data_IF_948626895978
#
_entry.id   IF_948626895978
#
_cell.length_a   1.000
_cell.length_b   1.000
_cell.length_c   1.000
_cell.angle_alpha   90.00
_cell.angle_beta   90.00
_cell.angle_gamma   90.00
#
_symmetry.space_group_name_H-M   'P 1'
#
loop_
_entity.id
_entity.type
_entity.pdbx_description
1 polymer ?
#
# COMPACT_ATOMS: atom_id res chain seq x y z
N UNK A 1 18.20 1.86 47.65
CA UNK A 1 18.57 2.98 46.22
C UNK A 1 18.49 2.78 45.24
N UNK A 2 19.19 1.15 44.52
CA UNK A 2 19.26 0.84 43.15
C UNK A 2 18.15 0.26 42.73
N UNK A 3 16.91 -0.35 43.83
CA UNK A 3 15.85 -0.81 43.53
C UNK A 3 14.70 0.09 43.09
N UNK A 4 14.60 1.59 43.31
CA UNK A 4 13.79 2.85 43.03
C UNK A 4 13.86 2.84 41.82
N UNK A 5 15.40 3.55 40.92
CA UNK A 5 15.35 3.72 40.11
C UNK A 5 14.78 2.68 39.17
N UNK A 6 15.60 1.59 39.09
CA UNK A 6 14.74 0.56 38.20
C UNK A 6 12.78 0.47 38.15
N UNK A 7 12.60 0.60 39.18
CA UNK A 7 11.10 0.43 39.22
C UNK A 7 10.36 1.78 38.32
N UNK A 8 11.08 3.12 38.50
CA UNK A 8 10.77 4.26 37.51
C UNK A 8 11.08 3.93 36.16
N UNK A 9 12.12 3.04 35.67
CA UNK A 9 12.39 3.14 34.14
C UNK A 9 11.31 2.10 33.55
N UNK A 10 10.62 1.06 34.31
CA UNK A 10 10.24 -0.26 33.97
C UNK A 10 8.44 0.63 33.74
N UNK A 11 7.81 1.21 34.77
CA UNK A 11 6.82 1.90 34.39
C UNK A 11 7.03 3.17 33.26
N UNK A 12 7.95 3.76 32.67
CA UNK A 12 8.23 4.29 31.68
C UNK A 12 8.36 3.87 30.24
N UNK A 13 8.93 2.38 30.46
CA UNK A 13 9.33 1.47 29.28
C UNK A 13 7.60 1.02 29.10
N UNK A 14 7.84 0.47 29.87
CA UNK A 14 6.06 0.27 29.93
C UNK A 14 4.60 1.05 28.99
N UNK A 15 5.06 2.46 29.46
CA UNK A 15 4.38 3.59 28.66
C UNK A 15 4.51 3.76 27.28
N UNK A 16 5.81 3.88 27.38
CA UNK A 16 6.89 3.70 25.81
C UNK A 16 6.18 3.05 25.01
N UNK A 17 5.36 1.75 25.19
CA UNK A 17 5.08 0.41 24.50
C UNK A 17 4.06 0.07 24.52
N UNK A 18 3.37 0.65 25.22
CA UNK A 18 1.85 0.63 25.54
C UNK A 18 1.16 2.12 24.42
N UNK A 19 1.75 3.29 24.22
CA UNK A 19 1.40 3.92 23.55
C UNK A 19 1.39 3.30 22.50
N UNK A 20 2.89 3.11 21.86
CA UNK A 20 2.98 2.64 20.15
C UNK A 20 2.36 1.40 20.02
N UNK A 21 1.76 0.64 21.14
CA UNK A 21 0.70 -0.49 20.12
C UNK A 21 -0.95 0.35 19.88
N UNK A 22 -0.86 1.15 20.96
CA UNK A 22 -2.08 1.99 20.72
C UNK A 22 -1.95 2.68 19.25
N UNK A 23 -0.95 3.68 19.32
CA UNK A 23 -0.92 4.37 17.76
C UNK A 23 -0.42 3.43 16.70
N UNK A 24 -0.16 2.35 17.00
CA UNK A 24 -0.14 1.31 15.62
C UNK A 24 -1.14 0.36 15.49
N UNK A 25 -1.81 0.13 16.43
CA UNK A 25 -3.36 -0.17 17.01
C UNK A 25 -4.50 0.98 15.71
N UNK A 26 -4.52 1.64 16.45
CA UNK A 26 -5.18 3.13 15.62
C UNK A 26 -4.90 3.12 14.24
N UNK A 27 -4.07 3.12 13.61
CA UNK A 27 -3.81 3.09 12.16
C UNK A 27 -4.11 2.03 11.15
N UNK A 28 -3.67 0.59 12.35
CA UNK A 28 -4.07 -0.44 11.69
C UNK A 28 -5.71 -1.02 11.62
N UNK A 29 -6.13 -0.48 12.50
CA UNK A 29 -7.60 -0.36 13.16
C UNK A 29 -8.75 0.12 11.68
N UNK A 30 -8.22 1.48 11.10
CA UNK A 30 -8.53 1.85 9.85
C UNK A 30 -7.91 1.12 8.93
N UNK A 31 -6.99 0.34 8.68
CA UNK A 31 -6.49 -0.35 7.37
C UNK A 31 -7.65 -1.22 7.76
N UNK A 32 -7.92 -1.59 8.87
CA UNK A 32 -8.12 -3.35 8.43
C UNK A 32 -9.82 -3.15 8.46
N UNK A 33 -10.29 -1.81 8.73
CA UNK A 33 -11.96 -1.37 8.66
C UNK A 33 -12.00 -1.29 7.11
N UNK A 34 -10.79 -0.88 6.32
CA UNK A 34 -11.38 -0.43 5.12
C UNK A 34 -10.82 -2.15 3.55
N UNK A 35 -10.90 -2.96 4.26
CA UNK A 35 -9.96 -4.13 3.88
C UNK A 35 -8.96 -4.27 3.43
N UNK A 36 -7.98 -3.13 3.78
CA UNK A 36 -6.88 -3.14 3.20
C UNK A 36 -5.51 -4.12 3.68
N UNK A 37 -4.83 -4.93 2.68
CA UNK A 37 -3.79 -5.40 3.14
C UNK A 37 -2.74 -4.75 4.62
N UNK A 38 -2.44 -5.75 4.89
CA UNK A 38 -1.57 -4.95 6.28
C UNK A 38 -2.48 -4.21 7.71
N UNK A 39 -3.30 -4.95 8.23
CA UNK A 39 -3.93 -4.19 8.88
C UNK A 39 -3.79 -4.16 10.53
N UNK A 40 -4.71 -4.44 11.47
CA UNK A 40 -4.83 -3.92 13.17
C UNK A 40 -3.20 -4.95 13.39
N UNK A 41 -3.14 -6.21 13.14
CA UNK A 41 -1.75 -6.88 14.06
C UNK A 41 -0.37 -6.28 13.36
N UNK A 42 -0.59 -5.96 12.03
CA UNK A 42 0.70 -5.56 10.92
C UNK A 42 1.09 -4.37 11.78
N UNK A 43 0.23 -3.03 11.45
CA UNK A 43 0.96 -1.84 12.49
C UNK A 43 1.12 -1.75 13.97
N UNK A 44 0.29 -2.35 14.91
CA UNK A 44 0.59 -2.60 16.04
C UNK A 44 2.18 -2.93 16.19
N UNK A 45 2.50 -4.34 15.50
CA UNK A 45 3.65 -5.18 16.06
C UNK A 45 4.37 -3.79 15.09
N UNK A 46 4.43 -3.35 14.15
CA UNK A 46 5.59 -2.68 13.39
C UNK A 46 5.89 -1.54 14.88
N UNK A 47 4.93 -0.33 15.05
CA UNK A 47 5.17 0.70 15.86
C UNK A 47 5.22 -0.31 16.95
N UNK A 48 4.97 -1.21 17.77
CA UNK A 48 5.61 -1.50 19.05
C UNK A 48 7.27 -2.23 18.81
N UNK A 49 7.81 -3.18 17.85
CA UNK A 49 8.67 -3.36 17.72
C UNK A 49 9.84 -1.88 17.30
N UNK A 50 8.99 -1.15 16.51
CA UNK A 50 10.51 -0.15 16.85
C UNK A 50 10.61 1.00 17.65
N UNK A 51 9.22 1.09 18.45
CA UNK A 51 9.37 1.94 19.89
C UNK A 51 10.65 1.12 20.99
N UNK A 52 10.27 -0.54 20.88
CA UNK A 52 10.92 -1.20 21.66
C UNK A 52 12.66 -1.14 21.81
N UNK A 53 12.84 -1.33 20.67
CA UNK A 53 14.04 -0.99 19.74
C UNK A 53 15.07 0.36 19.95
N UNK A 54 13.91 1.43 19.89
CA UNK A 54 14.76 2.77 19.95
C UNK A 54 14.47 2.70 22.17
N UNK A 55 13.74 2.01 22.48
CA UNK A 55 14.03 1.99 24.05
C UNK A 55 15.04 1.77 24.43
N UNK A 56 15.57 0.35 23.66
CA UNK A 56 16.81 -0.40 24.22
C UNK A 56 17.98 0.68 23.81
N UNK A 57 17.61 1.52 22.69
CA UNK A 57 18.96 2.63 22.76
C UNK A 57 18.99 3.62 23.96
N UNK A 58 17.82 4.55 23.92
CA UNK A 58 17.77 5.15 25.27
C UNK A 58 18.16 4.82 26.39
N UNK A 59 17.71 3.20 26.98
CA UNK A 59 18.00 3.20 27.94
C UNK A 59 19.43 2.07 28.02
N UNK A 60 20.16 2.36 27.12
CA UNK A 60 21.45 1.61 27.05
C UNK A 60 22.48 1.56 28.35
N UNK A 61 22.51 2.66 28.72
CA UNK A 61 23.37 2.89 30.45
C UNK A 61 22.94 1.90 31.33
N UNK A 62 22.00 1.18 30.57
CA UNK A 62 21.13 0.43 31.89
C UNK A 62 22.05 -0.75 31.83
N UNK A 63 21.95 -1.42 30.88
CA UNK A 63 22.53 -2.33 30.39
C UNK A 63 23.48 -2.99 29.97
N UNK A 64 24.78 -1.28 28.99
CA UNK A 64 25.67 -1.73 29.12
C UNK A 64 26.98 -1.47 30.09
N UNK A 65 26.42 -1.32 30.99
CA UNK A 65 27.33 -0.60 32.63
C UNK A 65 28.82 -1.41 32.87
N UNK A 66 28.72 -2.64 31.73
CA UNK A 66 30.07 -3.06 32.18
C UNK A 66 31.45 -3.10 31.14
N UNK A 67 30.97 -1.84 29.93
CA UNK A 67 31.90 -1.70 28.85
C UNK A 67 31.95 -0.12 29.51
N UNK A 68 33.51 0.68 29.41
CA UNK A 68 33.88 2.01 29.29
C UNK A 68 33.33 2.85 28.66
N UNK A 69 32.00 3.43 28.63
CA UNK A 69 31.59 4.34 28.22
C UNK A 69 32.37 5.70 27.57
N UNK A 70 33.44 5.89 28.23
CA UNK A 70 33.69 7.11 28.10
C UNK A 70 34.81 6.89 26.59
N UNK A 71 34.51 5.68 25.94
CA UNK A 71 35.38 5.67 24.73
C UNK A 71 34.12 5.48 23.60
N UNK A 72 33.20 5.15 23.94
CA UNK A 72 32.54 4.63 22.54
C UNK A 72 31.21 5.90 22.21
N UNK A 73 31.53 6.60 21.51
CA UNK A 73 30.37 7.30 20.68
C UNK A 73 29.15 6.63 19.85
N UNK A 74 28.06 6.14 21.17
CA UNK A 74 27.33 5.12 20.53
C UNK A 74 26.07 6.74 19.78
N UNK A 75 25.76 6.41 18.41
CA UNK A 75 25.00 7.52 17.71
C UNK A 75 23.73 6.72 17.94
N UNK A 76 22.76 6.81 18.79
CA UNK A 76 21.32 7.01 18.81
C UNK A 76 20.58 7.15 17.42
N UNK A 77 21.46 7.46 16.48
CA UNK A 77 20.41 7.64 15.13
C UNK A 77 20.30 6.73 14.12
N UNK A 78 21.44 5.63 14.57
CA UNK A 78 21.74 4.65 13.87
C UNK A 78 20.95 3.22 13.89
N UNK A 79 20.14 3.25 15.48
CA UNK A 79 19.23 2.02 15.12
C UNK A 79 17.62 2.67 14.76
N UNK A 80 17.74 4.19 14.61
CA UNK A 80 16.27 4.03 13.80
C UNK A 80 16.88 4.07 12.20
N UNK A 81 18.04 4.35 11.60
CA UNK A 81 18.03 4.11 10.27
C UNK A 81 18.36 2.40 10.28
N UNK A 82 18.69 1.79 11.11
CA UNK A 82 18.43 0.40 10.94
C UNK A 82 17.02 0.00 10.87
N UNK A 83 16.05 0.26 12.08
CA UNK A 83 14.40 0.58 12.04
C UNK A 83 14.09 0.37 10.65
N UNK A 84 14.55 2.11 9.63
CA UNK A 84 13.43 2.42 8.98
C UNK A 84 14.46 1.64 7.33
N UNK A 85 15.59 0.82 7.52
CA UNK A 85 16.07 0.23 6.17
C UNK A 85 15.27 -1.16 6.24
N UNK A 86 15.33 -1.64 7.92
CA UNK A 86 14.45 -3.16 7.93
C UNK A 86 12.92 -2.70 7.33
N UNK A 87 12.31 -2.24 7.85
CA UNK A 87 11.14 -2.02 7.48
C UNK A 87 11.19 -1.95 5.60
N UNK A 88 11.69 -0.92 4.93
CA UNK A 88 11.97 -1.45 3.77
C UNK A 88 11.58 -2.54 2.82
N UNK A 89 12.16 -3.83 3.69
CA UNK A 89 11.86 -5.32 2.97
C UNK A 89 10.43 -5.76 3.52
N UNK A 90 9.60 -5.24 4.59
CA UNK A 90 8.42 -5.62 4.97
C UNK A 90 7.14 -4.63 3.94
N UNK A 91 8.03 -3.44 3.39
CA UNK A 91 6.97 -2.49 2.28
C UNK A 91 7.48 -3.35 1.21
N UNK A 92 8.37 -3.57 0.50
CA UNK A 92 8.48 -4.15 -0.46
C UNK A 92 7.76 -5.50 -0.91
N UNK A 93 7.32 -6.46 0.41
CA UNK A 93 6.73 -7.78 0.84
C UNK A 93 5.29 -7.23 0.22
N UNK A 94 4.51 -6.00 0.61
CA UNK A 94 3.23 -5.71 0.00
C UNK A 94 2.89 -4.82 -0.94
N UNK A 95 3.91 -4.76 -1.87
CA UNK A 95 3.48 -3.98 -3.41
C UNK A 95 3.86 -5.54 -4.11
N UNK A 96 3.04 -5.41 -5.25
CA UNK A 96 2.68 -6.31 -5.77
C UNK A 96 2.15 -6.28 -6.92
N UNK A 97 2.56 -6.65 -8.17
CA UNK A 97 2.59 -6.32 -9.83
C UNK A 97 1.50 -7.30 -10.08
N UNK A 98 0.46 -7.00 -10.10
CA UNK A 98 -0.94 -7.72 -11.25
C UNK A 98 -0.70 -6.91 -12.56
N UNK A 99 -0.31 -7.84 -13.71
CA UNK A 99 -0.56 -7.24 -15.01
C UNK A 99 0.35 -6.31 -15.03
N UNK A 100 -0.23 -4.84 -15.29
CA UNK A 100 0.26 -3.87 -15.77
C UNK A 100 -0.50 -2.61 -14.58
N UNK A 101 -1.12 -3.30 -13.44
CA UNK A 101 -1.28 -2.52 -11.86
C UNK A 101 -0.58 -2.74 -11.02
N UNK A 102 -0.21 -1.62 -10.40
CA UNK A 102 1.26 -1.98 -8.83
C UNK A 102 0.08 -1.15 -8.06
N UNK A 103 -0.11 -2.46 -6.51
CA UNK A 103 -0.92 -2.57 -5.72
C UNK A 103 0.12 -2.91 -4.40
N UNK A 104 -0.74 -2.03 -3.25
CA UNK A 104 0.34 -2.38 -1.94
C UNK A 104 1.23 -0.96 -2.18
N UNK A 105 0.63 -0.04 -2.43
CA UNK A 105 2.30 1.35 -2.26
C UNK A 105 1.71 2.14 -1.23
N UNK A 106 0.29 2.18 -1.08
CA UNK A 106 -0.16 3.12 -0.10
C UNK A 106 -0.16 2.12 1.42
N UNK A 107 -0.26 1.19 1.18
CA UNK A 107 0.31 -0.04 2.66
C UNK A 107 1.51 0.01 2.63
N UNK A 108 2.42 -0.16 2.45
CA UNK A 108 3.91 -0.54 2.52
C UNK A 108 4.23 1.92 2.79
N UNK A 109 3.81 2.34 2.46
CA UNK A 109 3.99 3.77 2.82
C UNK A 109 3.63 4.17 4.10
N UNK A 110 2.06 3.32 4.63
CA UNK A 110 1.34 3.25 6.44
C UNK A 110 2.37 2.34 6.79
N UNK A 111 2.63 1.46 6.52
CA UNK A 111 3.71 0.85 7.46
C UNK A 111 5.19 1.48 7.25
N UNK A 112 5.25 2.04 6.72
CA UNK A 112 7.08 2.78 6.84
C UNK A 112 6.14 3.89 7.95
N UNK A 113 5.69 4.49 7.79
CA UNK A 113 5.67 6.25 8.51
C UNK A 113 5.35 5.48 10.23
N UNK A 114 4.49 4.35 10.01
CA UNK A 114 4.07 3.63 11.54
C UNK A 114 5.15 2.80 12.32
N UNK A 115 6.20 2.66 11.77
CA UNK A 115 7.66 2.57 12.49
C UNK A 115 8.31 3.80 12.40
N UNK A 116 8.55 4.53 11.88
CA UNK A 116 8.75 5.92 12.12
C UNK A 116 7.76 6.43 13.37
N UNK A 117 6.35 6.55 13.56
CA UNK A 117 5.77 6.71 14.84
C UNK A 117 6.61 5.93 15.95
N UNK A 118 6.71 4.92 15.62
CA UNK A 118 7.36 4.00 16.48
C UNK A 118 8.68 4.26 17.51
N UNK A 119 9.52 4.45 16.63
CA UNK A 119 10.61 5.13 16.80
C UNK A 119 10.76 6.58 17.72
N UNK A 120 9.82 7.52 17.35
CA UNK A 120 9.32 8.41 18.11
C UNK A 120 8.67 8.15 19.32
N UNK A 121 7.92 7.20 19.46
CA UNK A 121 7.23 6.88 20.91
C UNK A 121 8.69 6.12 21.53
N UNK A 122 9.23 6.11 21.12
CA UNK A 122 10.56 4.95 22.00
C UNK A 122 11.72 5.79 22.61
N UNK A 123 11.72 7.45 21.59
CA UNK A 123 12.46 8.13 22.17
C UNK A 123 12.06 10.07 23.35
N UNK A 124 10.90 8.89 23.75
CA UNK A 124 10.07 9.65 24.35
C UNK A 124 8.89 10.86 23.56
N UNK A 125 9.18 11.30 22.42
CA UNK A 125 8.43 12.06 21.42
C UNK A 125 7.18 12.12 21.75
N UNK A 126 6.32 11.94 22.19
CA UNK A 126 5.00 11.51 22.59
C UNK A 126 3.78 12.70 21.70
N UNK A 127 4.00 13.84 22.09
CA UNK A 127 3.32 14.81 21.26
C UNK A 127 3.58 14.91 19.62
N UNK A 128 5.01 15.02 19.26
CA UNK A 128 4.98 14.48 17.45
C UNK A 128 4.46 13.24 16.92
N UNK A 129 4.90 12.46 18.15
CA UNK A 129 4.14 10.86 17.05
C UNK A 129 2.97 10.91 17.28
N UNK A 130 2.02 11.92 18.61
CA UNK A 130 0.76 11.35 18.48
C UNK A 130 0.04 12.20 16.66
N UNK A 131 0.61 13.72 16.69
CA UNK A 131 0.43 13.86 15.43
C UNK A 131 0.58 13.24 14.14
N UNK A 132 1.65 12.80 14.03
CA UNK A 132 2.15 12.33 13.05
C UNK A 132 0.98 11.20 13.10
N UNK A 133 0.61 10.44 13.95
CA UNK A 133 -0.67 9.51 14.04
C UNK A 133 -1.47 9.58 13.62
N UNK A 134 -2.01 10.91 13.87
CA UNK A 134 -3.63 12.02 13.39
C UNK A 134 -3.84 12.40 11.91
N UNK A 135 -2.45 12.88 11.51
CA UNK A 135 -2.23 13.29 10.49
C UNK A 135 -2.28 11.81 9.23
N UNK A 136 -1.33 10.64 9.98
CA UNK A 136 -1.55 9.94 8.81
C UNK A 136 -3.18 9.11 8.87
N UNK A 137 -3.68 9.25 9.46
CA UNK A 137 -5.02 8.57 9.73
C UNK A 137 -6.08 9.95 9.04
N UNK A 138 -5.58 11.44 8.48
CA UNK A 138 -5.95 12.19 8.19
C UNK A 138 -5.69 11.80 6.34
N UNK A 139 -4.80 11.39 6.00
CA UNK A 139 -4.43 11.01 4.43
C UNK A 139 -5.03 9.74 4.95
N UNK A 140 -5.04 8.57 5.40
CA UNK A 140 -5.27 7.40 5.07
C UNK A 140 -6.82 7.25 5.08
N UNK A 141 -7.97 8.42 5.55
CA UNK A 141 -9.31 8.48 5.37
C UNK A 141 -9.97 9.48 4.82
N UNK A 142 -9.58 10.84 5.13
CA UNK A 142 -10.05 12.23 4.65
C UNK A 142 -9.57 12.21 3.23
N UNK A 143 -8.49 11.73 2.46
CA UNK A 143 -7.80 12.27 0.75
C UNK A 143 -8.53 10.83 0.16
N UNK A 144 -8.88 9.52 0.46
CA UNK A 144 -9.58 8.45 0.20
C UNK A 144 -11.31 9.16 0.39
N UNK A 145 -11.72 9.90 0.89
CA UNK A 145 -12.85 10.72 1.12
C UNK A 145 -12.76 11.60 -0.55
N UNK A 146 -12.22 12.25 -0.64
CA UNK A 146 -11.40 13.63 -1.56
C UNK A 146 -12.03 12.67 -2.92
N UNK A 147 -10.69 11.60 -3.17
CA UNK A 147 -10.50 10.88 -4.17
C UNK A 147 -12.25 10.38 -4.42
N UNK A 148 -12.50 10.05 -3.75
CA UNK A 148 -14.40 9.23 -4.48
C UNK A 148 -15.07 10.20 -4.70
N UNK A 149 -14.69 11.69 -4.53
CA UNK A 149 -15.53 12.97 -5.26
C UNK A 149 -14.76 13.28 -6.21
N UNK A 150 -13.43 12.90 -6.46
CA UNK A 150 -12.81 13.43 -7.52
C UNK A 150 -13.31 12.94 -8.94
N UNK A 151 -13.60 13.49 -9.93
CA UNK A 151 -14.27 12.88 -11.22
C UNK A 151 -12.82 12.09 -12.01
N UNK A 152 -12.80 10.76 -11.08
CA UNK A 152 -11.36 9.64 -11.50
C UNK A 152 -12.08 8.89 -12.89
N UNK A 153 -11.18 9.50 -13.72
CA UNK A 153 -11.31 8.37 -15.18
C UNK A 153 -10.93 7.05 -14.67
N UNK A 154 -12.17 6.25 -15.04
CA UNK A 154 -11.95 4.50 -14.39
C UNK A 154 -11.38 4.17 -15.87
N UNK A 155 -9.86 3.23 -15.28
CA UNK A 155 -9.12 2.74 -16.27
C UNK A 155 -9.42 1.43 -15.71
N UNK A 156 -9.49 0.47 -17.23
CA UNK A 156 -9.94 -0.77 -17.62
C UNK A 156 -8.64 -1.44 -18.43
N UNK A 157 -8.14 -2.33 -18.62
CA UNK A 157 -7.33 -3.21 -19.25
C UNK A 157 -8.33 -4.02 -20.50
N UNK A 158 -8.91 -3.97 -21.54
CA UNK A 158 -9.50 -4.52 -22.44
C UNK A 158 -8.47 -5.75 -23.26
N UNK A 159 -9.08 -7.25 -23.11
CA UNK A 159 -8.13 -7.98 -24.25
C UNK A 159 -9.70 -8.40 -24.82
N UNK A 160 -9.37 -8.80 -26.07
CA UNK A 160 -10.37 -8.96 -27.35
C UNK A 160 -9.84 -9.99 -28.08
N UNK A 161 -9.99 -11.37 -28.19
CA UNK A 161 -9.89 -12.46 -28.74
C UNK A 161 -10.47 -12.95 -29.82
N UNK A 162 -10.10 -12.99 -30.92
CA UNK A 162 -10.56 -13.49 -32.26
C UNK A 162 -10.12 -14.90 -33.18
N UNK A 163 -11.19 -15.54 -33.94
CA UNK A 163 -10.32 -16.76 -34.62
C UNK A 163 -9.21 -15.36 -35.60
N UNK A 164 -7.92 -15.81 -36.16
CA UNK A 164 -7.26 -15.38 -37.09
C UNK A 164 -7.75 -15.11 -38.36
N UNK A 165 -8.58 -15.99 -38.78
CA UNK A 165 -9.24 -15.85 -40.47
C UNK A 165 -10.43 -15.03 -39.98
N UNK A 166 -11.18 -14.54 -39.02
CA UNK A 166 -12.18 -13.87 -38.65
C UNK A 166 -12.31 -12.63 -38.26
N UNK A 167 -10.80 -12.32 -37.67
CA UNK A 167 -10.23 -11.11 -37.11
C UNK A 167 -11.39 -9.44 -37.14
N UNK A 168 -11.86 -8.88 -36.52
CA UNK A 168 -12.49 -7.73 -36.61
C UNK A 168 -11.29 -6.45 -37.03
N UNK A 169 -11.22 -5.67 -37.60
CA UNK A 169 -10.69 -4.48 -38.24
C UNK A 169 -10.51 -3.49 -36.92
N UNK A 170 -9.18 -3.45 -36.87
CA UNK A 170 -9.17 -2.19 -35.53
C UNK A 170 -10.12 -1.08 -35.26
N UNK A 171 -9.95 -0.27 -36.57
CA UNK A 171 -10.98 0.94 -36.86
C UNK A 171 -12.56 0.52 -36.27
N UNK A 172 -13.05 -1.04 -36.81
CA UNK A 172 -14.35 -1.13 -36.10
C UNK A 172 -14.46 -1.24 -34.88
N UNK A 173 -13.71 -2.37 -34.25
CA UNK A 173 -13.64 -2.55 -32.95
C UNK A 173 -13.44 -0.70 -32.13
N UNK A 174 -12.55 -0.09 -32.61
CA UNK A 174 -12.55 0.86 -31.71
C UNK A 174 -13.51 1.86 -31.78
N UNK A 175 -14.40 1.89 -32.97
CA UNK A 175 -15.72 2.26 -32.96
C UNK A 175 -16.66 1.96 -31.98
N UNK A 176 -16.91 0.32 -31.72
CA UNK A 176 -17.64 -0.41 -30.84
C UNK A 176 -17.48 0.24 -29.47
N UNK A 177 -15.78 0.18 -29.05
CA UNK A 177 -15.21 0.73 -27.54
C UNK A 177 -15.40 1.82 -27.39
N UNK A 178 -15.36 3.10 -28.45
CA UNK A 178 -15.80 4.51 -28.48
C UNK A 178 -17.44 5.06 -28.47
N UNK A 179 -18.23 4.17 -28.96
CA UNK A 179 -19.61 4.24 -29.10
C UNK A 179 -20.04 3.75 -27.06
N UNK A 180 -19.12 2.96 -26.56
CA UNK A 180 -19.69 2.73 -25.28
C UNK A 180 -19.07 3.84 -24.57
N UNK A 181 -18.65 5.08 -24.44
CA UNK A 181 -18.07 6.18 -23.92
C UNK A 181 -16.79 5.85 -23.80
N UNK A 182 -15.76 4.56 -23.93
CA UNK A 182 -14.54 4.59 -23.41
C UNK A 182 -13.31 5.25 -24.26
N UNK A 183 -12.71 5.77 -24.33
CA UNK A 183 -11.68 6.36 -24.62
C UNK A 183 -9.97 5.09 -25.06
N UNK A 184 -9.57 5.05 -25.74
CA UNK A 184 -8.04 3.64 -25.97
C UNK A 184 -7.42 4.88 -26.05
N UNK A 185 -6.15 4.63 -24.59
CA UNK A 185 -5.13 5.04 -24.60
C UNK A 185 -3.97 4.49 -25.41
N UNK A 186 -4.00 3.23 -25.60
CA UNK A 186 -3.03 2.59 -25.66
C UNK A 186 -3.22 0.90 -26.36
N UNK A 187 -2.69 0.46 -27.30
CA UNK A 187 -3.31 -0.85 -28.43
C UNK A 187 -2.16 -1.83 -28.39
N UNK A 188 -1.92 -3.04 -27.91
CA UNK A 188 -1.06 -4.19 -28.12
C UNK A 188 -1.84 -5.14 -29.38
N UNK A 189 -1.43 -5.77 -30.01
CA UNK A 189 -1.50 -6.89 -30.30
C UNK A 189 -0.62 -8.06 -29.96
N UNK A 190 -1.50 -9.12 -29.60
CA UNK A 190 -1.03 -10.50 -29.42
C UNK A 190 -1.33 -11.64 -30.48
N UNK A 191 -0.63 -12.48 -30.73
CA UNK A 191 -1.11 -14.29 -31.66
C UNK A 191 -0.66 -15.20 -30.71
N UNK A 192 -1.86 -15.83 -30.21
CA UNK A 192 -2.09 -16.60 -29.08
C UNK A 192 -2.15 -18.31 -29.73
N UNK A 193 -2.22 -18.94 -29.04
CA UNK A 193 -2.79 -20.53 -28.85
C UNK A 193 -2.00 -21.18 -30.27
N UNK A 194 -1.20 -21.03 -30.45
CA UNK A 194 -0.36 -21.41 -31.50
C UNK A 194 -0.38 -20.89 -33.11
N UNK A 195 -0.94 -19.70 -32.71
CA UNK A 195 -1.28 -18.72 -33.94
C UNK A 195 -2.53 -18.53 -33.96
N UNK A 196 -3.70 -19.25 -33.15
CA UNK A 196 -4.99 -19.94 -33.75
C UNK A 196 -5.47 -18.75 -33.74
N UNK A 197 -5.30 -18.00 -32.24
CA UNK A 197 -5.99 -16.65 -31.52
C UNK A 197 -5.27 -15.12 -32.01
N UNK A 198 -5.99 -14.43 -32.64
CA UNK A 198 -5.39 -12.98 -32.71
C UNK A 198 -6.19 -12.06 -31.31
N UNK A 199 -5.26 -11.54 -30.43
CA UNK A 199 -6.11 -10.85 -29.62
C UNK A 199 -5.41 -9.33 -29.87
N UNK A 200 -6.73 -8.43 -29.30
CA UNK A 200 -6.27 -7.13 -29.20
C UNK A 200 -5.87 -6.57 -27.86
N UNK A 201 -4.93 -6.43 -27.58
CA UNK A 201 -4.84 -5.82 -26.21
C UNK A 201 -4.81 -4.36 -25.70
N UNK A 202 -5.72 -3.51 -25.04
CA UNK A 202 -6.12 -2.34 -25.43
C UNK A 202 -6.27 -1.51 -23.40
N UNK A 203 -5.87 -0.41 -23.31
CA UNK A 203 -5.84 0.65 -22.25
C UNK A 203 -7.21 0.80 -22.37
N UNK A 204 -8.43 1.62 -21.87
CA UNK A 204 -9.31 2.10 -21.94
C UNK A 204 -10.02 2.65 -20.67
N UNK A 205 -10.24 3.98 -20.75
CA UNK A 205 -10.66 4.78 -20.11
C UNK A 205 -11.96 5.58 -20.10
N UNK A 206 -12.88 5.80 -19.40
CA UNK A 206 -14.31 6.15 -19.31
C UNK A 206 -14.50 6.80 -17.71
N UNK A 207 -15.40 7.74 -17.80
CA UNK A 207 -15.83 8.84 -16.63
C UNK A 207 -16.33 7.89 -15.83
N UNK A 208 -17.79 7.29 -16.14
CA UNK A 208 -18.73 6.09 -15.84
C UNK A 208 -18.07 4.64 -15.66
N UNK A 209 -18.21 4.27 -14.57
CA UNK A 209 -18.21 2.44 -14.55
C UNK A 209 -19.00 1.74 -15.29
N UNK A 210 -20.35 2.11 -15.38
CA UNK A 210 -21.34 1.56 -15.72
C UNK A 210 -21.17 0.82 -17.24
N UNK A 211 -20.72 1.77 -18.01
CA UNK A 211 -20.13 1.86 -19.42
C UNK A 211 -19.25 0.31 -19.52
N UNK A 212 -18.75 -0.63 -18.40
CA UNK A 212 -18.31 -1.52 -18.66
C UNK A 212 -19.60 -2.49 -18.84
N UNK A 213 -20.65 -2.56 -18.02
CA UNK A 213 -21.74 -3.49 -18.41
C UNK A 213 -21.61 -3.49 -19.61
N UNK A 214 -22.26 -2.16 -20.51
CA UNK A 214 -22.59 -2.07 -21.89
C UNK A 214 -21.68 -2.59 -22.75
N UNK A 215 -20.54 -2.26 -22.65
CA UNK A 215 -19.38 -2.67 -23.47
C UNK A 215 -19.09 -4.18 -23.36
N UNK A 216 -19.76 -4.88 -22.10
CA UNK A 216 -19.55 -6.30 -22.12
C UNK A 216 -20.86 -6.71 -22.92
N UNK A 217 -21.79 -6.51 -22.58
CA UNK A 217 -22.92 -6.74 -23.39
C UNK A 217 -22.58 -6.48 -25.05
N UNK A 218 -22.55 -5.15 -25.50
CA UNK A 218 -22.23 -5.31 -26.87
C UNK A 218 -20.94 -6.29 -27.63
N UNK A 219 -19.65 -6.53 -26.96
CA UNK A 219 -18.77 -7.66 -27.16
C UNK A 219 -19.24 -8.97 -27.18
N UNK A 220 -20.17 -9.69 -26.26
CA UNK A 220 -20.32 -10.63 -26.21
C UNK A 220 -21.82 -10.55 -26.98
N UNK A 221 -22.88 -9.80 -27.88
CA UNK A 221 -23.34 -9.64 -28.86
C UNK A 221 -22.80 -10.07 -30.18
N UNK A 222 -21.54 -9.99 -30.13
CA UNK A 222 -20.80 -10.25 -31.74
C UNK A 222 -20.04 -12.09 -31.86
N UNK A 223 -20.52 -12.30 -32.76
CA UNK A 223 -20.32 -13.71 -33.21
C UNK A 223 -18.87 -14.01 -33.70
N UNK A 224 -18.20 -13.08 -34.12
CA UNK A 224 -16.70 -12.90 -34.16
C UNK A 224 -15.97 -13.11 -33.13
N UNK A 225 -16.24 -12.67 -32.05
CA UNK A 225 -15.46 -12.34 -30.92
C UNK A 225 -15.43 -13.95 -30.05
N UNK A 226 -14.18 -14.45 -29.93
CA UNK A 226 -14.12 -16.03 -29.43
C UNK A 226 -14.14 -15.34 -27.56
N UNK A 227 -13.89 -14.37 -27.11
CA UNK A 227 -13.16 -13.95 -25.72
C UNK A 227 -13.16 -12.85 -25.61
N UNK A 228 -13.19 -12.39 -24.53
CA UNK A 228 -13.01 -10.88 -24.00
C UNK A 228 -12.55 -10.82 -22.66
N UNK A 229 -11.74 -9.98 -22.11
CA UNK A 229 -11.50 -9.97 -20.47
C UNK A 229 -11.73 -8.28 -20.47
N UNK A 230 -12.23 -7.78 -19.60
CA UNK A 230 -12.55 -6.54 -19.15
C UNK A 230 -11.61 -6.45 -17.86
N UNK A 231 -10.48 -5.94 -16.93
CA UNK A 231 -9.91 -5.76 -15.86
C UNK A 231 -9.65 -4.47 -15.72
N UNK A 232 -10.51 -3.67 -14.17
CA UNK A 232 -10.31 -2.83 -13.63
C UNK A 232 -9.02 -2.87 -13.80
N UNK A 233 -8.04 -1.32 -13.62
CA UNK A 233 -6.73 -1.22 -13.30
C UNK A 233 -6.94 -0.11 -12.37
N UNK A 234 -7.27 -0.14 -10.90
CA UNK A 234 -7.08 0.53 -9.73
C UNK A 234 -7.41 -0.04 -8.20
N UNK A 235 -7.00 0.47 -7.24
CA UNK A 235 -7.25 -0.12 -6.27
C UNK A 235 -8.57 0.24 -5.81
#
# INVERSE_FOLDING_TARGET
MISSVWHDNYAAIALHLLIALSAGGIIGMERSYHGRPAGFRTHALVCLSSSMLMVLTVYQDTWFSSFNLERTNVDPTRMAQGIMTGIGFLGAGVIMKEGLTVRGLTTAASIWITAGIGIMIGVGFYFPAGIATAMTLIVLSVFRWIERRMPIEFYAQLTVAFTRNATLPEAELRAIVEKQGFVIANMNYSLTGEGKTFEYQMVIHSPERDNTRELSVALNAMSTVTGFRISPTGD
#
